data_IF_352833246189
#
_entry.id   IF_352833246189
#
_cell.length_a   1.000
_cell.length_b   1.000
_cell.length_c   1.000
_cell.angle_alpha   90.00
_cell.angle_beta   90.00
_cell.angle_gamma   90.00
#
_symmetry.space_group_name_H-M   'P 1'
#
loop_
_entity.id
_entity.type
_entity.pdbx_description
1 polymer ?
#
# COMPACT_ATOMS: atom_id res chain seq x y z
N UNK A 1 2.16 -0.03 -19.91
CA UNK A 1 2.12 0.08 -18.28
C UNK A 1 2.79 0.39 -17.97
N UNK A 2 3.09 0.88 -16.57
CA UNK A 2 4.28 1.55 -15.62
C UNK A 2 4.54 0.12 -14.57
N UNK A 3 5.98 0.21 -14.23
CA UNK A 3 6.17 -1.24 -13.33
C UNK A 3 7.18 -0.10 -12.37
N UNK A 4 7.25 -0.66 -11.00
CA UNK A 4 8.85 0.07 -10.14
C UNK A 4 8.08 -0.32 -8.82
N UNK A 5 9.67 -0.11 -8.12
CA UNK A 5 9.49 -1.00 -6.89
C UNK A 5 9.36 0.54 -5.63
N UNK A 6 8.12 0.61 -5.16
CA UNK A 6 8.13 1.75 -4.17
C UNK A 6 7.98 0.81 -2.44
N UNK A 7 8.49 1.69 -1.66
CA UNK A 7 8.43 1.71 -0.38
C UNK A 7 7.48 2.40 0.01
N UNK A 8 6.38 2.15 1.20
CA UNK A 8 5.36 2.24 1.69
C UNK A 8 5.45 2.65 3.15
N UNK A 9 6.62 2.76 3.83
CA UNK A 9 6.57 2.91 5.05
C UNK A 9 6.64 4.48 5.34
N UNK A 10 6.47 5.68 4.96
CA UNK A 10 6.80 6.87 5.13
C UNK A 10 4.46 6.88 5.06
N UNK A 11 3.79 5.94 4.23
CA UNK A 11 2.59 6.26 4.56
C UNK A 11 2.05 5.72 5.47
N UNK A 12 2.73 4.34 5.60
CA UNK A 12 1.76 3.74 7.06
C UNK A 12 1.76 4.22 8.17
N UNK A 13 1.32 5.58 8.09
CA UNK A 13 0.82 6.50 9.33
C UNK A 13 -0.35 6.14 9.74
N UNK A 14 -1.19 6.25 10.90
CA UNK A 14 -2.50 6.22 11.85
C UNK A 14 -2.54 5.09 12.36
N UNK A 15 -3.99 4.97 13.12
CA UNK A 15 -4.23 3.64 13.74
C UNK A 15 -4.33 2.44 12.87
N UNK A 16 -5.22 2.78 11.79
CA UNK A 16 -5.35 1.90 10.68
C UNK A 16 -4.27 1.22 9.97
N UNK A 17 -3.34 2.01 9.69
CA UNK A 17 -1.94 1.93 8.83
C UNK A 17 -0.53 1.37 9.65
N UNK A 18 -0.45 2.28 11.28
CA UNK A 18 0.45 1.77 11.69
C UNK A 18 0.73 0.11 12.04
N UNK A 19 -0.53 -0.88 11.98
CA UNK A 19 -0.13 -2.03 12.40
C UNK A 19 0.77 -2.96 11.58
N UNK A 20 0.36 -2.08 9.84
CA UNK A 20 1.06 -2.94 8.94
C UNK A 20 2.25 -2.53 8.92
N UNK A 21 3.28 -2.02 9.79
CA UNK A 21 4.57 -1.46 10.16
C UNK A 21 5.11 -2.93 10.14
N UNK A 22 4.69 -3.71 10.50
CA UNK A 22 4.94 -5.37 11.16
C UNK A 22 4.51 -6.13 9.39
N UNK A 23 5.83 -6.85 9.04
CA UNK A 23 6.04 -7.28 7.80
C UNK A 23 5.43 -8.37 7.13
N UNK A 24 4.82 -9.26 8.53
CA UNK A 24 3.53 -10.39 8.25
C UNK A 24 2.17 -9.98 7.82
N UNK A 25 1.80 -8.76 8.61
CA UNK A 25 0.87 -8.01 8.65
C UNK A 25 0.66 -7.35 7.08
N UNK A 26 1.77 -6.58 6.81
CA UNK A 26 1.91 -5.68 5.02
C UNK A 26 1.76 -7.44 4.43
N UNK A 27 2.53 -8.01 4.39
CA UNK A 27 2.58 -8.93 3.64
C UNK A 27 0.87 -9.62 3.08
N UNK A 28 0.14 -9.41 4.17
CA UNK A 28 -1.19 -10.22 4.25
C UNK A 28 -1.83 -9.58 3.02
N UNK A 29 -1.47 -8.49 2.04
CA UNK A 29 -2.57 -7.52 1.09
C UNK A 29 -3.09 -8.27 0.20
N UNK A 30 -4.46 -8.20 -0.57
CA UNK A 30 -5.10 -8.32 -1.49
C UNK A 30 -4.95 -7.75 -1.98
N UNK A 31 -5.35 -7.88 -3.70
CA UNK A 31 -6.02 -6.95 -4.38
C UNK A 31 -7.43 -7.44 -4.60
N UNK A 32 -8.25 -5.97 -4.29
CA UNK A 32 -9.47 -6.35 -4.70
C UNK A 32 -10.02 -4.80 -5.03
N UNK A 33 -10.98 -4.96 -6.19
CA UNK A 33 -11.67 -3.51 -6.89
C UNK A 33 -10.62 -3.00 -7.28
N UNK A 34 -9.67 -3.58 -7.88
CA UNK A 34 -8.35 -2.87 -7.95
C UNK A 34 -7.33 -1.83 -7.27
N UNK A 35 -7.69 -1.76 -5.88
CA UNK A 35 -7.23 -1.49 -4.94
C UNK A 35 -6.24 -2.94 -4.20
N UNK A 36 -5.24 -2.30 -3.17
CA UNK A 36 -4.96 -3.27 -1.85
C UNK A 36 -5.31 -2.79 -1.82
N UNK A 37 -5.82 -3.61 -0.61
CA UNK A 37 -6.57 -4.34 0.79
C UNK A 37 -5.93 -4.76 2.08
N UNK A 38 -6.26 -4.81 2.88
CA UNK A 38 -5.61 -5.48 4.30
C UNK A 38 -6.76 -5.63 5.26
N UNK A 39 -6.85 -7.00 5.80
CA UNK A 39 -8.12 -7.99 6.59
C UNK A 39 -8.10 -6.51 7.92
N UNK A 40 -7.06 -5.59 8.09
CA UNK A 40 -7.15 -4.49 9.35
C UNK A 40 -8.02 -3.61 8.80
N UNK A 41 -9.00 -3.14 7.29
CA UNK A 41 -9.16 -2.70 6.42
C UNK A 41 -8.26 -1.26 6.32
N UNK A 42 -7.04 -1.24 6.15
CA UNK A 42 -6.33 -0.56 5.68
C UNK A 42 -6.91 -0.60 3.95
N UNK A 43 -6.52 -0.01 2.91
CA UNK A 43 -6.62 0.39 1.25
C UNK A 43 -6.22 1.16 1.04
N UNK A 44 -5.25 0.72 -0.25
CA UNK A 44 -4.72 2.02 -1.04
C UNK A 44 -5.12 1.36 -2.03
N UNK A 45 -5.79 2.59 -2.85
CA UNK A 45 -6.27 2.95 -4.36
C UNK A 45 -4.95 2.52 -5.58
N UNK A 46 -5.75 2.03 -6.62
CA UNK A 46 -4.46 2.01 -7.88
C UNK A 46 -3.96 3.44 -8.25
N UNK A 47 -4.53 4.55 -8.14
CA UNK A 47 -4.44 6.43 -8.49
C UNK A 47 -3.00 6.14 -7.66
N UNK A 48 -3.10 6.36 -6.10
CA UNK A 48 -2.18 6.32 -5.57
C UNK A 48 -0.62 5.73 -5.77
N UNK A 49 -1.05 4.43 -6.18
CA UNK A 49 -0.08 3.35 -6.46
C UNK A 49 0.84 4.08 -7.52
N UNK A 50 -0.03 4.04 -8.54
CA UNK A 50 0.79 4.61 -10.34
C UNK A 50 1.13 5.82 -9.68
N UNK A 51 0.80 7.07 -9.18
CA UNK A 51 1.39 8.34 -8.79
C UNK A 51 2.92 8.25 -8.49
N UNK A 52 2.86 7.07 -7.62
CA UNK A 52 4.13 6.73 -6.36
C UNK A 52 5.07 6.30 -7.45
N UNK A 53 4.71 5.24 -8.54
CA UNK A 53 5.71 4.68 -9.10
C UNK A 53 6.03 5.88 -10.50
N UNK A 54 5.24 6.50 -10.85
CA UNK A 54 5.41 7.70 -12.05
C UNK A 54 6.17 8.90 -11.51
N UNK A 55 6.40 8.84 -9.98
CA UNK A 55 7.18 9.90 -9.00
C UNK A 55 8.31 9.55 -8.99
N UNK A 56 8.54 8.54 -9.05
CA UNK A 56 10.66 8.26 -8.97
C UNK A 56 10.79 8.57 -7.59
N UNK A 57 10.11 8.63 -6.66
CA UNK A 57 10.59 9.30 -5.29
C UNK A 57 10.56 7.40 -4.50
#
# INVERSE_FOLDING_TARGET
GAAGTLDLQAELRGEVFEPLLDAQRFAAFRVEGGALEWPNGASLAPEFLHGRVLAGV
#
